data_IF_208992384697
#
_entry.id   IF_208992384697
#
_cell.length_a   1.000
_cell.length_b   1.000
_cell.length_c   1.000
_cell.angle_alpha   90.00
_cell.angle_beta   90.00
_cell.angle_gamma   90.00
#
_symmetry.space_group_name_H-M   'P 1'
#
loop_
_entity.id
_entity.type
_entity.pdbx_description
1 polymer ?
#
# COMPACT_ATOMS: atom_id res chain seq x y z
N UNK A 1 -22.03 -4.43 9.77
CA UNK A 1 -22.50 -4.12 8.21
C UNK A 1 -23.82 -3.06 8.28
N UNK A 2 -23.49 -1.68 8.13
CA UNK A 2 -24.51 -1.03 7.49
C UNK A 2 -24.81 0.07 6.16
N UNK A 3 -25.09 -0.85 5.11
CA UNK A 3 -25.20 -0.39 3.95
C UNK A 3 -25.97 0.75 3.72
N UNK A 4 -27.03 0.47 4.89
CA UNK A 4 -28.38 1.82 4.97
C UNK A 4 -27.75 3.21 5.51
N UNK A 5 -27.02 2.81 6.72
CA UNK A 5 -26.22 4.31 6.78
C UNK A 5 -25.53 5.09 6.15
N UNK A 6 -24.86 4.16 5.19
CA UNK A 6 -24.43 4.79 3.95
C UNK A 6 -24.76 5.50 3.05
N UNK A 7 -26.07 4.65 2.29
CA UNK A 7 -26.79 5.13 1.55
C UNK A 7 -27.66 6.43 2.50
N UNK A 8 -28.21 6.21 3.37
CA UNK A 8 -28.53 7.63 3.96
C UNK A 8 -27.46 8.71 3.72
N UNK A 9 -26.75 8.34 4.64
CA UNK A 9 -25.89 9.90 4.37
C UNK A 9 -25.18 10.29 3.30
N UNK A 10 -24.93 9.10 2.46
CA UNK A 10 -25.26 9.79 0.87
C UNK A 10 -26.37 10.54 0.21
N UNK A 11 -27.07 9.85 0.31
CA UNK A 11 -28.77 10.52 0.23
C UNK A 11 -28.70 12.34 0.87
N UNK A 12 -28.13 12.58 1.88
CA UNK A 12 -28.29 13.59 3.04
C UNK A 12 -27.04 14.72 2.30
N UNK A 13 -25.70 14.29 1.83
CA UNK A 13 -24.77 14.93 1.42
C UNK A 13 -25.45 15.73 -0.17
N UNK A 14 -25.68 14.71 -1.18
CA UNK A 14 -26.19 15.29 -2.47
C UNK A 14 -26.95 16.33 -2.04
N UNK A 15 -28.65 16.27 -0.78
CA UNK A 15 -29.18 17.27 -0.57
C UNK A 15 -28.79 18.60 0.00
N UNK A 16 -27.81 18.55 0.74
CA UNK A 16 -26.78 19.90 1.31
C UNK A 16 -25.85 20.76 0.24
N UNK A 17 -25.45 19.38 -0.57
CA UNK A 17 -24.85 20.15 -1.81
C UNK A 17 -25.69 21.17 -2.98
N UNK A 18 -26.62 20.39 -3.20
CA UNK A 18 -27.84 20.96 -3.60
C UNK A 18 -28.19 22.13 -3.29
N UNK A 19 -28.73 22.28 -1.98
CA UNK A 19 -29.24 23.05 -1.35
C UNK A 19 -27.95 24.69 -1.26
N UNK A 20 -26.62 24.36 -0.98
CA UNK A 20 -25.64 25.11 -1.06
C UNK A 20 -25.51 25.58 -2.71
N UNK A 21 -25.90 25.10 -4.11
CA UNK A 21 -25.54 25.36 -5.03
C UNK A 21 -27.01 26.27 -5.99
N UNK A 22 -28.26 25.85 -5.27
CA UNK A 22 -29.60 26.61 -5.07
C UNK A 22 -29.52 28.04 -4.71
N UNK A 23 -28.34 27.98 -3.11
CA UNK A 23 -28.19 29.47 -2.31
C UNK A 23 -27.18 30.29 -3.27
N UNK A 24 -26.51 29.45 -3.45
CA UNK A 24 -25.42 30.25 -4.70
C UNK A 24 -26.19 30.64 -5.68
N UNK A 25 -26.88 30.51 -6.21
CA UNK A 25 -28.09 31.02 -7.36
C UNK A 25 -28.85 32.18 -6.91
N UNK A 26 -29.25 32.18 -5.57
CA UNK A 26 -30.37 32.89 -4.79
C UNK A 26 -30.15 33.99 -4.02
N UNK A 27 -28.88 34.54 -4.52
CA UNK A 27 -28.25 35.78 -3.80
C UNK A 27 -28.05 35.68 -2.57
N UNK A 28 -28.17 34.56 -1.43
CA UNK A 28 -28.08 34.59 -0.13
C UNK A 28 -27.05 35.19 0.81
N UNK A 29 -26.73 35.56 1.96
CA UNK A 29 -25.92 36.17 2.68
C UNK A 29 -24.59 35.33 2.71
N UNK A 30 -23.33 35.44 2.00
CA UNK A 30 -22.00 34.85 2.34
C UNK A 30 -22.09 34.20 4.01
N UNK A 31 -22.51 34.32 4.82
CA UNK A 31 -22.80 33.90 6.33
C UNK A 31 -23.31 32.34 6.49
N UNK A 32 -24.24 32.18 5.87
CA UNK A 32 -25.56 31.65 4.95
C UNK A 32 -24.61 30.04 4.83
N UNK A 33 -23.95 30.33 3.40
CA UNK A 33 -23.46 29.52 2.41
C UNK A 33 -22.15 29.06 3.15
N UNK A 34 -21.58 29.75 3.82
CA UNK A 34 -20.06 29.89 4.63
C UNK A 34 -20.70 28.30 5.69
N UNK A 35 -21.56 28.61 6.69
CA UNK A 35 -22.32 27.29 7.54
C UNK A 35 -22.46 26.26 6.70
N UNK A 36 -23.15 26.73 5.80
CA UNK A 36 -24.11 25.53 4.91
C UNK A 36 -22.79 24.44 4.25
N UNK A 37 -21.97 24.99 3.67
CA UNK A 37 -20.84 24.53 2.87
C UNK A 37 -20.41 24.01 4.33
N UNK A 38 -19.78 24.21 5.31
CA UNK A 38 -19.53 23.50 6.58
C UNK A 38 -20.11 22.21 6.95
N UNK A 39 -21.29 22.14 7.13
CA UNK A 39 -22.39 20.92 7.27
C UNK A 39 -21.91 19.99 6.28
N UNK A 40 -21.78 20.30 5.04
CA UNK A 40 -21.73 19.49 3.26
C UNK A 40 -20.05 19.19 3.77
N UNK A 41 -19.47 19.91 3.97
CA UNK A 41 -17.48 19.08 4.31
C UNK A 41 -17.45 18.09 5.37
N UNK A 42 -18.25 18.55 6.61
CA UNK A 42 -18.38 17.63 7.92
C UNK A 42 -19.08 16.38 7.77
N UNK A 43 -20.31 16.43 6.79
CA UNK A 43 -21.00 14.73 5.91
C UNK A 43 -19.97 14.47 4.90
N UNK A 44 -19.45 15.34 4.21
CA UNK A 44 -18.29 14.38 3.50
C UNK A 44 -17.52 13.78 4.21
N UNK A 45 -16.88 14.43 5.37
CA UNK A 45 -16.12 13.60 5.60
C UNK A 45 -16.13 12.52 6.84
N UNK A 46 -17.43 12.32 7.14
CA UNK A 46 -18.14 11.16 7.90
C UNK A 46 -18.58 10.07 6.64
N UNK A 47 -18.78 10.38 6.04
CA UNK A 47 -19.03 9.52 4.93
C UNK A 47 -18.01 8.82 4.41
N UNK A 48 -16.91 9.24 3.89
CA UNK A 48 -15.12 8.98 3.65
C UNK A 48 -15.06 8.16 5.06
N UNK A 49 -15.33 8.62 5.63
CA UNK A 49 -14.70 7.87 7.27
C UNK A 49 -15.74 6.72 7.18
N UNK A 50 -16.66 6.65 6.88
CA UNK A 50 -17.63 5.18 7.05
C UNK A 50 -17.84 4.26 6.33
N UNK A 51 -17.44 4.76 4.72
CA UNK A 51 -17.26 4.10 3.64
C UNK A 51 -15.33 3.57 4.20
N UNK A 52 -14.49 3.98 4.21
CA UNK A 52 -13.47 3.55 4.53
C UNK A 52 -13.30 2.08 6.02
N UNK A 53 -14.37 2.43 6.73
CA UNK A 53 -14.25 1.62 7.91
C UNK A 53 -14.94 0.46 7.34
N UNK A 54 -16.38 0.55 6.43
CA UNK A 54 -16.81 -0.69 5.66
C UNK A 54 -16.15 -1.41 4.83
N UNK A 55 -14.95 -0.50 3.75
CA UNK A 55 -14.08 -1.44 3.33
C UNK A 55 -12.76 -2.01 3.96
N UNK A 56 -12.48 -1.44 5.24
CA UNK A 56 -11.54 -2.23 5.79
C UNK A 56 -12.03 -3.81 6.50
N UNK A 57 -13.45 -3.73 6.55
CA UNK A 57 -14.13 -4.97 7.41
C UNK A 57 -14.29 -5.52 5.85
N UNK A 58 -14.76 -5.26 5.06
CA UNK A 58 -14.82 -6.22 3.99
C UNK A 58 -13.96 -6.81 3.31
N UNK A 59 -12.53 -6.05 2.97
CA UNK A 59 -11.10 -6.81 2.93
C UNK A 59 -10.69 -8.27 3.60
N UNK A 60 -11.43 -8.52 4.92
CA UNK A 60 -11.97 -10.00 5.38
C UNK A 60 -12.36 -10.83 4.85
N UNK A 61 -12.68 -11.45 4.01
CA UNK A 61 -13.15 -12.43 3.87
C UNK A 61 -12.85 -13.30 2.21
N UNK A 62 -11.95 -13.37 2.06
CA UNK A 62 -11.57 -15.30 0.90
C UNK A 62 -9.80 -14.65 1.56
N UNK A 63 -8.83 -16.31 1.22
CA UNK A 63 -8.17 -16.27 2.13
C UNK A 63 -6.59 -16.07 1.84
N UNK A 64 -5.69 -16.01 3.25
CA UNK A 64 -4.29 -15.32 3.24
C UNK A 64 -3.55 -14.70 3.24
N UNK A 65 -3.89 -13.53 3.99
CA UNK A 65 -2.51 -13.57 4.93
C UNK A 65 -2.78 -12.32 5.74
N UNK A 66 -2.97 -12.64 6.88
CA UNK A 66 -3.04 -11.43 8.06
C UNK A 66 -1.74 -10.80 8.39
N UNK A 67 -1.07 -9.77 7.81
CA UNK A 67 -0.13 -9.38 8.16
C UNK A 67 -0.73 -7.70 8.58
N UNK A 68 -1.20 -7.69 10.11
CA UNK A 68 -1.11 -6.58 10.73
C UNK A 68 0.20 -6.20 11.19
N UNK A 69 0.96 -5.33 10.40
CA UNK A 69 1.70 -4.08 11.43
C UNK A 69 2.69 -2.76 10.24
N UNK A 70 1.83 -2.01 9.99
CA UNK A 70 2.95 -0.93 9.91
C UNK A 70 2.65 -0.68 8.27
N UNK A 71 2.16 -0.23 7.27
CA UNK A 71 2.24 0.54 6.78
C UNK A 71 3.30 1.22 5.83
N UNK A 72 3.93 1.84 6.96
CA UNK A 72 5.27 3.08 6.71
C UNK A 72 6.63 1.51 5.91
N UNK A 73 6.10 0.58 6.19
CA UNK A 73 7.28 -0.23 5.96
C UNK A 73 7.62 -0.35 4.23
N UNK A 74 6.62 -0.06 3.49
CA UNK A 74 6.74 -0.71 1.76
C UNK A 74 7.93 0.68 1.60
N UNK A 75 8.80 1.76 2.59
CA UNK A 75 9.01 2.53 1.94
C UNK A 75 11.09 2.21 1.89
N UNK A 76 11.23 0.89 2.60
CA UNK A 76 12.33 1.19 2.46
C UNK A 76 12.99 0.01 1.76
N UNK A 77 14.20 -0.30 1.33
CA UNK A 77 15.13 -1.72 1.07
C UNK A 77 15.35 -2.96 1.74
N UNK A 78 15.71 -1.89 3.19
CA UNK A 78 15.31 -3.24 4.01
C UNK A 78 14.30 -3.60 4.49
N UNK A 79 13.02 -2.40 4.26
CA UNK A 79 11.61 -3.52 4.62
C UNK A 79 11.67 -4.59 3.64
N UNK A 80 11.55 -4.06 2.55
CA UNK A 80 11.34 -5.07 1.23
C UNK A 80 12.30 -6.40 1.35
N UNK A 81 13.27 -6.02 1.57
CA UNK A 81 13.96 -7.64 2.13
C UNK A 81 13.64 -8.29 3.14
N UNK A 82 12.93 -7.87 4.30
CA UNK A 82 12.84 -8.71 5.14
C UNK A 82 11.62 -9.07 4.60
N UNK A 83 10.25 -8.62 4.31
CA UNK A 83 9.10 -9.27 3.38
C UNK A 83 9.53 -10.53 2.38
N UNK A 84 10.82 -10.43 1.29
CA UNK A 84 11.43 -11.35 0.28
C UNK A 84 11.75 -12.41 1.18
N UNK A 85 12.52 -12.24 2.41
CA UNK A 85 13.00 -13.38 3.09
C UNK A 85 12.10 -14.24 3.65
N UNK A 86 11.06 -13.35 4.19
CA UNK A 86 9.60 -14.49 4.51
C UNK A 86 8.82 -15.03 3.88
N UNK A 87 8.78 -14.57 2.46
CA UNK A 87 8.45 -15.14 1.69
C UNK A 87 8.74 -16.35 0.78
N UNK A 88 9.81 -16.16 1.03
CA UNK A 88 10.46 -17.27 0.20
C UNK A 88 11.07 -18.89 1.89
N UNK A 89 10.75 -18.28 2.87
CA UNK A 89 11.00 -19.45 3.67
C UNK A 89 12.09 -19.23 4.31
N UNK A 90 13.18 -18.21 3.74
CA UNK A 90 14.91 -18.51 3.77
C UNK A 90 15.15 -17.82 5.23
N UNK A 91 16.25 -18.16 5.73
CA UNK A 91 16.73 -17.63 7.01
C UNK A 91 17.89 -16.23 6.05
N UNK A 92 18.37 -15.52 6.95
CA UNK A 92 19.63 -14.04 6.51
C UNK A 92 20.48 -15.27 6.25
N UNK A 93 21.03 -16.49 6.91
CA UNK A 93 22.00 -17.19 6.75
C UNK A 93 22.11 -17.63 5.61
N UNK A 94 20.93 -17.98 5.29
CA UNK A 94 20.65 -19.32 4.36
C UNK A 94 20.65 -18.21 2.84
N UNK A 95 20.16 -16.67 3.00
CA UNK A 95 20.38 -16.14 2.02
C UNK A 95 22.17 -15.77 1.89
N UNK A 96 22.46 -15.57 2.92
CA UNK A 96 24.16 -14.81 2.58
C UNK A 96 25.29 -16.07 2.21
N UNK A 97 24.54 -17.27 2.28
CA UNK A 97 25.29 -19.05 1.51
C UNK A 97 24.91 -18.38 -0.09
N UNK A 98 23.75 -18.42 -0.06
CA UNK A 98 23.41 -18.41 -1.74
C UNK A 98 23.57 -17.68 -2.51
N UNK A 99 23.93 -16.04 -2.18
CA UNK A 99 24.66 -14.86 -2.56
C UNK A 99 26.16 -15.41 -2.44
N UNK A 100 27.03 -15.69 -1.80
CA UNK A 100 28.44 -15.85 -1.20
C UNK A 100 28.93 -14.42 -0.65
N UNK A 101 27.96 -14.13 0.32
CA UNK A 101 28.27 -13.04 1.36
C UNK A 101 28.00 -13.75 2.89
N UNK A 102 29.26 -12.64 3.49
CA UNK A 102 28.42 -12.90 5.46
C UNK A 102 27.61 -12.43 5.62
N UNK A 103 26.97 -13.23 6.88
CA UNK A 103 25.56 -13.34 7.23
C UNK A 103 25.65 -11.73 7.87
N UNK A 104 26.57 -10.79 8.39
CA UNK A 104 26.82 -9.67 8.85
C UNK A 104 26.30 -8.53 7.55
N UNK A 105 26.57 -9.25 6.45
CA UNK A 105 26.34 -8.32 4.93
C UNK A 105 24.73 -8.21 5.15
N UNK A 106 24.09 -9.26 5.26
CA UNK A 106 23.08 -9.43 5.19
C UNK A 106 21.81 -8.88 6.25
N UNK A 107 22.51 -8.83 7.53
CA UNK A 107 21.82 -8.08 8.53
C UNK A 107 21.94 -6.94 8.51
N UNK A 108 23.22 -5.97 7.99
CA UNK A 108 23.47 -4.27 7.58
C UNK A 108 22.01 -4.36 6.34
N UNK A 109 22.11 -4.87 5.49
CA UNK A 109 20.81 -4.34 4.64
C UNK A 109 19.57 -4.32 5.21
N UNK A 110 19.24 -5.50 6.04
CA UNK A 110 17.71 -5.91 7.14
C UNK A 110 17.89 -4.44 8.01
N UNK A 111 18.74 -4.12 8.86
CA UNK A 111 19.37 -3.00 9.97
C UNK A 111 18.84 -1.27 9.49
N UNK A 112 19.49 -1.65 8.04
CA UNK A 112 18.96 -0.24 7.06
C UNK A 112 20.67 0.12 7.40
N UNK A 113 21.44 -0.02 7.20
CA UNK A 113 22.97 0.22 8.12
C UNK A 113 23.22 0.31 6.59
N UNK A 114 23.13 -0.49 5.61
CA UNK A 114 23.69 0.01 4.42
C UNK A 114 21.99 -0.10 3.59
N UNK A 115 21.84 1.24 2.80
CA UNK A 115 20.82 1.43 2.79
C UNK A 115 20.33 1.54 1.20
N UNK A 116 21.43 0.89 0.56
CA UNK A 116 21.52 0.45 -0.39
C UNK A 116 22.12 -0.50 -1.37
N UNK A 117 21.54 -1.61 -1.71
CA UNK A 117 22.47 -2.56 -2.30
C UNK A 117 22.58 -2.30 -3.60
N UNK A 118 24.16 -2.28 -3.94
CA UNK A 118 24.33 -2.09 -5.55
C UNK A 118 23.60 -2.92 -6.49
N UNK A 119 23.25 -2.58 -7.49
CA UNK A 119 22.43 -3.33 -8.54
C UNK A 119 22.88 -4.78 -8.70
N UNK A 120 23.65 -5.07 -8.74
CA UNK A 120 24.17 -6.39 -9.13
C UNK A 120 24.07 -7.39 -7.76
N UNK A 121 24.06 -7.17 -6.73
CA UNK A 121 24.16 -7.90 -5.40
C UNK A 121 22.54 -7.77 -5.52
N UNK A 122 21.49 -6.50 -5.44
CA UNK A 122 20.13 -6.80 -5.30
C UNK A 122 19.65 -7.56 -6.49
N UNK A 123 20.38 -7.63 -7.77
CA UNK A 123 19.53 -8.87 -8.64
C UNK A 123 20.12 -10.25 -8.15
N UNK A 124 20.81 -10.65 -7.35
CA UNK A 124 21.40 -11.92 -6.12
C UNK A 124 20.48 -12.32 -5.93
N UNK A 125 20.43 -11.28 -4.78
CA UNK A 125 18.84 -11.16 -3.77
C UNK A 125 17.72 -11.52 -4.82
N UNK A 126 17.08 -10.95 -5.52
CA UNK A 126 15.79 -11.17 -6.07
C UNK A 126 16.08 -12.46 -6.57
N UNK A 127 16.93 -12.96 -7.41
CA UNK A 127 17.00 -14.00 -7.92
C UNK A 127 17.08 -15.64 -6.77
N UNK A 128 17.84 -15.33 -5.26
CA UNK A 128 17.64 -16.25 -4.54
C UNK A 128 16.35 -16.33 -4.19
N UNK A 129 15.59 -14.95 -3.76
CA UNK A 129 14.43 -15.04 -3.11
C UNK A 129 13.52 -15.40 -4.10
N UNK A 130 13.76 -15.52 -5.47
CA UNK A 130 12.45 -15.83 -6.21
C UNK A 130 11.20 -14.42 -6.20
N UNK A 131 11.77 -13.40 -6.31
CA UNK A 131 11.12 -12.02 -6.07
C UNK A 131 11.30 -11.18 -7.32
N UNK A 132 10.80 -9.90 -7.68
CA UNK A 132 11.38 -8.93 -8.82
C UNK A 132 12.49 -8.41 -8.46
N UNK A 133 13.71 -7.96 -9.06
CA UNK A 133 14.41 -6.84 -8.67
C UNK A 133 14.25 -5.56 -8.55
N UNK A 134 13.16 -5.73 -9.36
CA UNK A 134 12.66 -3.53 -9.62
C UNK A 134 12.08 -3.69 -8.41
N UNK A 135 11.13 -4.35 -7.69
CA UNK A 135 10.29 -4.53 -6.43
C UNK A 135 11.17 -4.51 -5.57
N UNK A 136 12.30 -5.13 -5.19
CA UNK A 136 13.69 -5.17 -4.29
C UNK A 136 14.20 -4.04 -4.44
N UNK A 137 14.18 -3.20 -5.34
CA UNK A 137 15.37 -1.67 -5.22
C UNK A 137 14.56 -1.00 -5.13
N UNK A 138 13.62 -0.71 -6.08
CA UNK A 138 12.81 0.72 -5.68
C UNK A 138 11.28 0.46 -5.44
N UNK A 139 11.13 -0.42 -4.75
CA UNK A 139 9.37 -0.64 -4.29
C UNK A 139 8.20 -0.62 -5.48
N UNK A 140 9.16 -0.30 -6.80
CA UNK A 140 8.15 -0.46 -8.37
C UNK A 140 7.74 -1.98 -8.27
N UNK A 141 6.57 -2.14 -9.00
CA UNK A 141 5.88 -2.89 -9.88
C UNK A 141 5.32 -4.08 -8.49
N UNK A 142 5.20 -5.31 -9.05
CA UNK A 142 4.48 -6.45 -8.15
C UNK A 142 5.79 -7.22 -7.59
N UNK A 143 5.95 -7.79 -6.19
CA UNK A 143 7.16 -8.58 -5.40
C UNK A 143 7.46 -9.85 -6.15
N UNK A 144 5.81 -10.73 -6.71
CA UNK A 144 6.48 -12.06 -7.54
C UNK A 144 6.33 -11.06 -9.07
N UNK A 145 7.17 -12.42 -9.46
CA UNK A 145 7.14 -12.30 -10.85
C UNK A 145 6.16 -12.97 -11.07
N UNK A 146 5.29 -12.62 -12.13
CA UNK A 146 4.01 -13.77 -12.61
C UNK A 146 4.62 -14.68 -13.48
N UNK A 147 4.25 -16.34 -13.42
CA UNK A 147 4.93 -16.93 -13.63
C UNK A 147 5.28 -17.05 -15.42
N UNK A 148 5.35 -16.31 -16.01
CA UNK A 148 5.04 -16.44 -17.63
C UNK A 148 5.69 -15.36 -18.23
N UNK A 149 6.63 -14.86 -17.44
CA UNK A 149 8.19 -13.80 -18.48
C UNK A 149 9.01 -14.94 -19.00
N UNK A 150 9.11 -15.45 -20.30
CA UNK A 150 9.87 -16.23 -21.15
C UNK A 150 11.09 -15.66 -20.82
N UNK A 151 12.15 -16.22 -19.60
CA UNK A 151 13.55 -15.56 -20.17
C UNK A 151 13.77 -15.31 -21.47
N UNK A 152 14.96 -14.31 -21.56
CA UNK A 152 15.63 -14.38 -22.91
C UNK A 152 16.73 -15.58 -22.16
N UNK A 153 17.02 -16.13 -22.01
CA UNK A 153 18.35 -16.99 -22.59
C UNK A 153 18.91 -16.69 -23.54
N UNK A 154 19.64 -16.24 -23.55
CA UNK A 154 21.08 -17.07 -23.41
C UNK A 154 21.03 -18.06 -24.17
N UNK A 155 20.71 -18.64 -25.59
CA UNK A 155 21.24 -18.92 -26.60
C UNK A 155 22.43 -18.43 -27.09
N UNK A 156 23.80 -18.54 -27.13
CA UNK A 156 25.04 -18.83 -27.86
C UNK A 156 25.20 -19.36 -29.13
#
# INVERSE_FOLDING_TARGET
MDFESILFKSNQLTSQITGVYELSLSGFSSSDLTEMVGVALNLCSSLNNEIQGTIATAENTQPQSKVTMDERHQKSFAARLRLALAHSGMTQTDLAKQIGVSQGTISSYITGKIKEAGIARARLMAQALRVSALWLIYGEGEMLLAPNFPTPNAEV
#
